data_IF_332068839631
#
_entry.id   IF_332068839631
#
_cell.length_a   1.000
_cell.length_b   1.000
_cell.length_c   1.000
_cell.angle_alpha   90.00
_cell.angle_beta   90.00
_cell.angle_gamma   90.00
#
_symmetry.space_group_name_H-M   'P 1'
#
loop_
_entity.id
_entity.type
_entity.pdbx_description
1 polymer ?
#
# COMPACT_ATOMS: atom_id res chain seq x y z
N UNK A 1 -8.78 16.42 -18.53
CA UNK A 1 -7.34 15.74 -18.16
C UNK A 1 -6.78 15.59 -17.00
N UNK A 2 -7.34 16.33 -15.86
CA UNK A 2 -7.15 15.85 -14.33
C UNK A 2 -7.53 14.83 -13.69
N UNK A 3 -8.69 14.72 -13.76
CA UNK A 3 -9.23 13.69 -13.50
C UNK A 3 -9.07 12.06 -13.74
N UNK A 4 -8.36 12.32 -15.24
CA UNK A 4 -7.40 10.74 -15.87
C UNK A 4 -6.10 10.82 -15.18
N UNK A 5 -5.58 11.71 -15.06
CA UNK A 5 -4.09 12.01 -14.65
C UNK A 5 -4.00 11.78 -12.67
N UNK A 6 -4.71 12.80 -12.01
CA UNK A 6 -4.97 12.20 -10.48
C UNK A 6 -4.97 11.39 -9.74
N UNK A 7 -6.01 10.82 -10.50
CA UNK A 7 -6.26 9.30 -10.16
C UNK A 7 -5.09 8.03 -10.00
N UNK A 8 -3.84 8.34 -10.62
CA UNK A 8 -2.97 7.38 -11.18
C UNK A 8 -1.81 7.79 -10.62
N UNK A 9 -1.57 9.15 -9.90
CA UNK A 9 -0.33 9.82 -9.11
C UNK A 9 0.93 9.02 -8.45
N UNK A 10 0.09 8.08 -8.09
CA UNK A 10 0.63 6.29 -7.46
C UNK A 10 2.03 5.94 -8.50
N UNK A 11 1.69 6.62 -9.84
CA UNK A 11 2.21 5.24 -10.32
C UNK A 11 3.75 6.45 -11.28
N UNK A 12 4.69 5.79 -10.71
CA UNK A 12 6.11 6.66 -11.23
C UNK A 12 6.18 7.26 -12.51
N UNK A 13 5.75 6.25 -13.50
CA UNK A 13 5.74 7.00 -15.06
C UNK A 13 4.23 7.89 -15.39
N UNK A 14 3.69 8.03 -14.68
CA UNK A 14 2.31 9.23 -14.44
C UNK A 14 3.17 10.76 -13.68
N UNK A 15 4.03 10.39 -13.00
CA UNK A 15 4.45 11.36 -12.38
C UNK A 15 5.23 12.25 -13.22
N UNK A 16 6.03 11.35 -14.00
CA UNK A 16 7.42 11.71 -15.19
C UNK A 16 6.59 12.59 -16.08
N UNK A 17 5.55 11.82 -16.35
CA UNK A 17 4.44 12.46 -17.59
C UNK A 17 4.74 13.77 -17.07
N UNK A 18 3.66 14.35 -16.33
CA UNK A 18 3.55 15.84 -15.23
C UNK A 18 4.54 16.56 -15.45
N UNK A 19 5.83 15.65 -14.59
CA UNK A 19 6.68 16.78 -14.08
C UNK A 19 7.31 17.08 -15.60
N UNK A 20 7.11 16.51 -16.65
CA UNK A 20 7.95 16.24 -17.95
C UNK A 20 6.71 17.33 -19.01
N UNK A 21 5.42 17.15 -19.26
CA UNK A 21 4.41 17.30 -19.81
C UNK A 21 3.86 18.13 -18.89
N UNK A 22 3.45 19.19 -18.20
CA UNK A 22 2.49 19.56 -17.22
C UNK A 22 1.14 20.12 -17.20
N UNK A 23 1.52 20.13 -18.85
CA UNK A 23 0.14 21.37 -19.34
C UNK A 23 -0.66 20.82 -20.20
N UNK A 24 -2.12 20.56 -20.34
CA UNK A 24 -2.26 20.20 -21.96
C UNK A 24 -2.17 20.89 -23.18
N UNK A 25 -1.14 21.93 -23.30
CA UNK A 25 -0.67 22.17 -24.30
C UNK A 25 0.53 21.68 -24.72
N UNK A 26 1.50 21.72 -23.67
CA UNK A 26 2.93 20.56 -23.66
C UNK A 26 1.89 19.14 -23.77
N UNK A 27 1.16 18.88 -23.20
CA UNK A 27 0.80 17.29 -23.73
C UNK A 27 0.19 17.15 -24.80
N UNK A 28 -0.47 17.73 -25.71
CA UNK A 28 -0.85 17.69 -27.23
C UNK A 28 0.85 18.20 -28.30
N UNK A 29 1.40 18.76 -27.64
CA UNK A 29 2.90 19.31 -28.86
C UNK A 29 3.32 17.92 -28.47
N UNK A 30 3.79 17.04 -27.13
CA UNK A 30 4.34 16.12 -27.24
C UNK A 30 3.52 14.56 -28.14
N UNK A 31 2.33 14.77 -27.78
CA UNK A 31 2.02 13.74 -28.91
C UNK A 31 1.96 12.50 -28.48
N UNK A 32 1.05 11.61 -28.83
CA UNK A 32 1.25 10.23 -28.49
C UNK A 32 2.33 9.11 -27.82
N UNK A 33 3.40 9.69 -28.99
CA UNK A 33 4.36 8.12 -28.79
C UNK A 33 5.52 9.08 -27.87
N UNK A 34 5.17 10.16 -27.85
CA UNK A 34 6.41 10.50 -26.71
C UNK A 34 5.88 10.76 -25.07
N UNK A 35 4.05 10.64 -25.11
CA UNK A 35 3.69 10.91 -23.50
C UNK A 35 3.98 8.86 -23.04
N UNK A 36 3.87 7.99 -24.19
CA UNK A 36 3.79 6.65 -24.32
C UNK A 36 5.09 6.38 -23.43
N UNK A 37 6.08 7.05 -24.33
CA UNK A 37 7.39 6.51 -24.20
C UNK A 37 7.84 6.67 -22.60
N UNK A 38 7.45 8.10 -22.54
CA UNK A 38 7.67 8.95 -20.70
C UNK A 38 7.03 7.74 -19.58
N UNK A 39 6.10 7.22 -19.77
CA UNK A 39 5.66 6.62 -18.67
C UNK A 39 6.11 5.26 -18.80
N UNK A 40 6.27 4.86 -20.07
CA UNK A 40 6.49 3.22 -20.61
C UNK A 40 7.79 2.94 -19.70
N UNK A 41 8.71 4.08 -19.08
CA UNK A 41 10.41 4.10 -18.96
C UNK A 41 9.71 3.34 -17.50
N UNK A 42 9.17 3.74 -16.58
CA UNK A 42 9.08 3.42 -15.52
C UNK A 42 7.38 2.76 -15.07
N UNK A 43 6.06 2.69 -16.00
CA UNK A 43 4.90 2.16 -16.09
C UNK A 43 4.48 1.50 -16.97
N UNK A 44 5.22 0.44 -17.54
CA UNK A 44 5.01 -0.30 -18.68
C UNK A 44 3.36 -0.74 -18.93
N UNK A 45 3.05 -1.08 -17.92
CA UNK A 45 1.49 -2.02 -18.31
C UNK A 45 0.70 -1.25 -17.93
N UNK A 46 0.89 0.28 -18.05
CA UNK A 46 -0.11 1.35 -17.76
C UNK A 46 -0.14 2.36 -19.02
N UNK A 47 1.23 2.24 -19.67
CA UNK A 47 1.53 3.06 -20.45
C UNK A 47 0.39 3.41 -21.67
N UNK A 48 -0.19 2.82 -22.36
CA UNK A 48 -1.27 2.72 -23.42
C UNK A 48 -2.40 3.18 -22.58
N UNK A 49 -2.65 2.61 -21.54
CA UNK A 49 -4.18 2.62 -21.24
C UNK A 49 -4.05 4.62 -20.58
N UNK A 50 -2.78 4.99 -20.46
CA UNK A 50 -3.22 5.98 -19.73
C UNK A 50 -2.69 6.53 -21.23
N UNK A 51 -1.68 6.35 -22.02
CA UNK A 51 -1.70 7.58 -23.07
C UNK A 51 -3.47 7.67 -23.20
N UNK A 52 -3.79 6.71 -23.85
CA UNK A 52 -5.24 6.61 -24.56
C UNK A 52 -6.01 7.46 -23.71
N UNK A 53 -6.17 7.46 -22.75
CA UNK A 53 -7.13 8.28 -21.76
C UNK A 53 -6.84 9.67 -21.70
N UNK A 54 -5.45 9.98 -21.77
CA UNK A 54 -5.01 11.47 -21.79
C UNK A 54 -5.59 12.30 -23.03
N UNK A 55 -5.28 11.07 -24.24
CA UNK A 55 -5.27 11.73 -25.51
C UNK A 55 -7.20 12.39 -25.86
N UNK A 56 -7.97 10.81 -25.24
CA UNK A 56 -9.26 11.34 -25.37
C UNK A 56 -9.70 12.81 -24.32
N UNK A 57 -8.98 12.64 -22.94
CA UNK A 57 -9.61 14.16 -22.47
C UNK A 57 -8.84 15.29 -22.80
N UNK A 58 -8.46 15.21 -23.69
CA UNK A 58 -7.47 16.38 -24.37
C UNK A 58 -8.57 16.88 -25.65
N UNK A 59 -8.45 15.73 -26.18
CA UNK A 59 -9.63 15.94 -27.09
C UNK A 59 -10.90 16.51 -26.75
N UNK A 60 -11.52 16.11 -25.62
CA UNK A 60 -12.87 16.60 -25.11
C UNK A 60 -12.80 17.89 -24.60
N UNK A 61 -11.40 18.66 -24.48
CA UNK A 61 -11.27 20.11 -23.36
C UNK A 61 -11.43 21.03 -24.40
N UNK A 62 -12.20 22.06 -24.07
CA UNK A 62 -12.56 23.08 -24.79
C UNK A 62 -12.56 24.43 -24.17
N UNK A 63 -11.59 24.61 -22.97
CA UNK A 63 -11.16 25.68 -22.34
C UNK A 63 -10.10 25.21 -22.02
N UNK A 64 -9.04 26.51 -22.74
CA UNK A 64 -7.67 26.81 -22.21
C UNK A 64 -7.61 28.11 -21.45
N UNK A 65 -6.76 27.55 -20.24
CA UNK A 65 -6.36 28.82 -19.41
C UNK A 65 -5.59 29.89 -19.72
N UNK A 66 -5.70 30.91 -19.66
CA UNK A 66 -4.71 32.27 -20.23
C UNK A 66 -3.20 31.52 -18.63
N UNK A 67 -3.25 31.00 -17.89
CA UNK A 67 -1.74 31.22 -16.90
C UNK A 67 -1.74 29.79 -16.60
N UNK A 68 -1.65 28.91 -17.62
CA UNK A 68 -1.16 27.74 -18.21
C UNK A 68 0.22 27.34 -17.60
N UNK A 69 1.09 28.39 -18.16
CA UNK A 69 2.08 28.57 -18.22
C UNK A 69 2.61 28.90 -16.93
N UNK A 70 2.13 29.38 -16.01
CA UNK A 70 2.42 29.54 -14.56
C UNK A 70 2.06 28.12 -13.75
N UNK A 71 1.20 28.11 -14.29
CA UNK A 71 0.44 26.70 -13.37
C UNK A 71 1.44 25.21 -13.59
N UNK A 72 1.70 25.20 -15.11
CA UNK A 72 2.93 24.01 -15.08
C UNK A 72 4.16 23.90 -14.53
N UNK A 73 4.38 25.15 -14.14
CA UNK A 73 5.72 25.11 -13.15
C UNK A 73 5.34 24.71 -12.12
N UNK A 74 4.36 25.16 -11.52
CA UNK A 74 3.80 24.59 -10.09
C UNK A 74 3.45 22.90 -9.81
N UNK A 75 2.98 22.47 -11.00
CA UNK A 75 2.62 21.29 -11.33
C UNK A 75 4.33 20.09 -11.46
N UNK A 76 5.21 20.70 -12.36
CA UNK A 76 6.12 20.36 -12.59
C UNK A 76 6.96 20.14 -11.06
N UNK A 77 7.38 20.89 -10.42
CA UNK A 77 7.73 21.19 -8.98
C UNK A 77 7.24 20.50 -7.91
N UNK A 78 5.47 20.61 -8.17
CA UNK A 78 4.98 19.61 -7.05
C UNK A 78 5.14 18.06 -7.16
N UNK A 79 5.32 17.88 -8.92
CA UNK A 79 5.31 16.24 -9.71
C UNK A 79 7.07 15.47 -8.89
N UNK A 80 7.99 16.72 -9.18
CA UNK A 80 9.08 16.25 -8.89
C UNK A 80 9.75 16.25 -6.80
N UNK A 81 8.54 16.93 -6.12
CA UNK A 81 8.64 16.79 -5.05
C UNK A 81 7.60 15.40 -4.29
N UNK A 82 6.91 14.96 -5.24
CA UNK A 82 5.56 13.69 -4.61
C UNK A 82 7.38 12.77 -5.35
N UNK A 83 7.43 12.67 -6.44
CA UNK A 83 8.51 11.53 -6.56
C UNK A 83 9.80 11.18 -5.69
N UNK A 84 10.68 12.64 -5.14
CA UNK A 84 11.03 12.23 -4.13
C UNK A 84 10.64 11.91 -3.15
N UNK A 85 9.74 12.16 -2.26
CA UNK A 85 9.26 11.80 -1.40
C UNK A 85 8.69 9.77 -1.83
N UNK A 86 8.26 9.72 -2.67
CA UNK A 86 8.06 8.07 -2.97
C UNK A 86 9.16 7.60 -3.05
N UNK A 87 10.48 8.10 -3.69
CA UNK A 87 11.83 7.44 -3.39
C UNK A 87 12.25 7.55 -2.10
N UNK A 88 12.21 8.54 -1.12
CA UNK A 88 12.54 8.32 0.47
C UNK A 88 12.19 7.37 0.68
N UNK A 89 10.67 7.17 1.00
CA UNK A 89 9.34 6.16 1.48
C UNK A 89 10.02 5.33 0.93
N UNK A 90 10.46 4.39 -0.14
CA UNK A 90 11.05 3.62 -0.44
C UNK A 90 12.71 3.63 -0.34
N UNK A 91 13.18 4.04 -0.02
CA UNK A 91 14.67 3.95 0.89
C UNK A 91 14.51 3.55 1.96
N UNK A 92 13.88 4.44 3.31
CA UNK A 92 13.67 3.66 4.25
C UNK A 92 12.78 2.38 4.66
N UNK A 93 11.89 2.32 3.75
CA UNK A 93 11.68 1.10 3.69
C UNK A 93 12.86 -0.40 3.48
N UNK A 94 13.46 0.12 2.93
CA UNK A 94 14.67 -1.01 2.30
C UNK A 94 15.26 -1.07 3.96
N UNK A 95 16.14 0.54 4.53
CA UNK A 95 16.72 -0.15 5.76
C UNK A 95 16.14 -0.35 7.19
N UNK A 96 14.72 -0.21 6.85
CA UNK A 96 13.73 -0.78 7.55
C UNK A 96 13.97 -2.43 7.96
N UNK A 97 14.08 -2.90 6.72
CA UNK A 97 13.95 -4.51 6.40
C UNK A 97 15.16 -4.70 6.38
N UNK A 98 16.44 -4.14 6.67
CA UNK A 98 17.63 -4.64 6.43
C UNK A 98 17.84 -4.81 8.45
N UNK A 99 17.36 -3.64 8.81
CA UNK A 99 17.67 -3.36 10.37
C UNK A 99 16.72 -4.40 11.05
N UNK A 100 15.58 -5.22 10.33
CA UNK A 100 14.85 -6.11 11.32
C UNK A 100 15.58 -7.51 10.76
N UNK A 101 15.98 -7.65 9.82
CA UNK A 101 16.97 -8.98 9.29
C UNK A 101 17.75 -8.79 10.61
N UNK A 102 18.48 -7.76 10.66
CA UNK A 102 19.66 -8.09 11.68
C UNK A 102 19.41 -8.33 13.04
N UNK A 103 17.82 -8.24 13.44
CA UNK A 103 17.03 -8.75 15.02
C UNK A 103 17.47 -9.59 15.08
N UNK A 104 17.52 -10.12 16.22
CA UNK A 104 17.80 -11.58 16.47
C UNK A 104 16.25 -12.74 16.34
N UNK A 105 14.84 -11.69 15.98
CA UNK A 105 13.86 -12.36 16.00
C UNK A 105 13.72 -12.34 14.63
N UNK A 106 14.38 -11.87 13.23
CA UNK A 106 14.46 -11.36 12.22
C UNK A 106 14.05 -12.39 11.38
N UNK A 107 15.35 -13.37 11.60
CA UNK A 107 15.14 -14.65 10.52
C UNK A 107 14.26 -15.43 11.33
N UNK A 108 13.76 -15.73 12.52
CA UNK A 108 12.62 -16.40 12.72
C UNK A 108 11.08 -16.09 12.51
N UNK A 109 10.91 -15.13 12.30
CA UNK A 109 9.52 -14.59 11.64
C UNK A 109 9.47 -14.66 10.73
N UNK A 110 10.36 -14.52 9.60
CA UNK A 110 10.60 -14.75 8.35
C UNK A 110 10.28 -16.24 7.90
N UNK A 111 10.58 -17.22 8.90
CA UNK A 111 10.61 -18.23 8.80
C UNK A 111 9.11 -19.02 8.67
N UNK A 112 8.34 -18.64 8.79
CA UNK A 112 6.95 -18.22 9.36
C UNK A 112 6.24 -18.44 7.78
N UNK A 113 5.35 -19.24 7.44
CA UNK A 113 4.90 -18.87 5.82
C UNK A 113 3.35 -17.48 6.28
N UNK A 114 3.60 -16.58 5.52
CA UNK A 114 3.08 -15.72 5.20
C UNK A 114 3.38 -14.53 6.06
N UNK A 115 4.84 -14.25 6.57
CA UNK A 115 5.43 -13.19 7.30
C UNK A 115 6.53 -12.91 6.35
N UNK A 116 6.21 -11.74 6.00
CA UNK A 116 7.70 -11.17 5.01
C UNK A 116 8.13 -9.90 5.64
N UNK A 117 9.63 -9.62 5.81
CA UNK A 117 10.23 -8.84 5.92
C UNK A 117 9.60 -7.41 7.07
N UNK A 118 9.09 -6.96 5.88
CA UNK A 118 7.68 -5.84 6.43
C UNK A 118 6.98 -6.19 6.98
N UNK A 119 6.28 -6.78 7.24
CA UNK A 119 4.86 -7.73 8.03
C UNK A 119 5.84 -7.80 9.38
N UNK A 120 6.58 -8.54 9.51
CA UNK A 120 7.78 -8.71 10.86
C UNK A 120 7.91 -7.94 11.35
N UNK A 121 8.72 -6.51 11.28
CA UNK A 121 9.23 -5.75 10.88
C UNK A 121 8.05 -4.90 12.31
N UNK A 122 6.80 -4.86 11.40
CA UNK A 122 5.53 -4.10 11.87
C UNK A 122 5.38 -5.02 13.25
N UNK A 123 5.17 -6.53 13.09
CA UNK A 123 4.68 -7.21 14.78
C UNK A 123 5.68 -7.31 15.29
N UNK A 124 6.90 -6.86 15.28
CA UNK A 124 7.80 -6.32 16.11
C UNK A 124 7.79 -5.15 17.01
N UNK A 125 7.39 -3.79 16.03
CA UNK A 125 7.60 -2.87 16.38
C UNK A 125 6.38 -2.54 17.45
N UNK A 126 5.30 -3.20 17.12
CA UNK A 126 3.89 -3.27 17.31
C UNK A 126 3.73 -4.16 18.93
N UNK A 127 4.59 -5.35 19.04
CA UNK A 127 4.61 -6.03 20.39
C UNK A 127 5.51 -5.09 20.99
N UNK A 128 6.54 -4.34 20.97
CA UNK A 128 7.84 -3.65 21.72
C UNK A 128 8.27 -5.21 22.41
N UNK A 129 8.33 -4.81 23.87
CA UNK A 129 9.23 -5.69 24.45
C UNK A 129 7.67 -7.24 24.81
N UNK A 130 8.23 -8.64 24.23
CA UNK A 130 7.49 -9.68 24.38
C UNK A 130 7.27 -10.14 25.57
N UNK A 131 8.41 -9.23 26.80
CA UNK A 131 8.16 -10.05 28.17
C UNK A 131 7.30 -9.41 28.92
N UNK A 132 6.70 -8.15 28.43
CA UNK A 132 5.07 -8.16 29.12
C UNK A 132 4.13 -8.79 29.22
N UNK A 133 4.06 -9.39 28.22
CA UNK A 133 2.93 -10.92 28.51
C UNK A 133 3.05 -11.50 28.69
N UNK A 134 2.22 -12.35 29.57
CA UNK A 134 2.76 -13.41 30.53
C UNK A 134 2.55 -14.48 29.51
N UNK A 135 1.51 -14.47 28.80
CA UNK A 135 1.56 -15.40 27.50
C UNK A 135 0.92 -15.38 26.28
N UNK A 136 0.83 -15.63 25.04
CA UNK A 136 0.01 -15.88 23.56
C UNK A 136 -1.11 -15.28 24.17
N UNK A 137 -1.68 -16.22 25.00
CA UNK A 137 -3.30 -15.34 24.83
C UNK A 137 -3.61 -13.84 25.10
N UNK A 138 -2.66 -13.24 25.81
CA UNK A 138 -2.49 -12.20 26.38
C UNK A 138 -2.37 -11.11 25.17
N UNK A 139 -0.93 -11.85 24.38
CA UNK A 139 -1.00 -11.07 23.55
C UNK A 139 -2.19 -10.42 21.96
N UNK A 140 -2.61 -11.92 22.33
CA UNK A 140 -3.54 -12.19 21.38
C UNK A 140 -4.74 -11.09 21.58
N UNK A 141 -5.37 -10.81 22.83
CA UNK A 141 -6.14 -10.03 23.31
C UNK A 141 -5.54 -8.65 22.88
N UNK A 142 -4.00 -8.34 23.59
CA UNK A 142 -4.00 -7.22 23.09
C UNK A 142 -3.98 -7.02 21.96
N UNK A 143 -3.81 -7.67 20.64
CA UNK A 143 -4.04 -7.41 19.47
C UNK A 143 -5.49 -7.78 18.65
N UNK A 144 -5.99 -7.66 19.92
CA UNK A 144 -7.72 -7.99 19.15
C UNK A 144 -8.10 -8.87 18.96
N UNK A 145 -7.15 -10.01 18.30
CA UNK A 145 -7.64 -11.69 17.49
C UNK A 145 -8.09 -12.28 18.99
N UNK A 146 -8.45 -12.30 19.54
CA UNK A 146 -9.23 -13.40 20.50
C UNK A 146 -10.36 -12.61 20.77
N UNK A 147 -11.51 -13.27 20.86
CA UNK A 147 -13.06 -13.03 20.57
C UNK A 147 -13.37 -12.18 21.67
N UNK A 148 -14.15 -12.05 22.02
CA UNK A 148 -14.87 -10.99 23.12
C UNK A 148 -16.40 -11.63 23.48
N UNK A 149 -16.73 -12.38 24.62
CA UNK A 149 -18.21 -12.47 25.18
C UNK A 149 -18.73 -10.95 24.91
N UNK A 150 -20.24 -10.77 24.32
CA UNK A 150 -21.00 -10.21 24.44
C UNK A 150 -22.23 -11.09 25.16
N UNK A 151 -22.76 -10.31 26.47
CA UNK A 151 -24.14 -10.69 27.27
C UNK A 151 -24.25 -9.89 27.27
N UNK A 152 -26.09 -9.61 26.99
CA UNK A 152 -26.70 -9.23 27.25
C UNK A 152 -28.41 -9.56 27.64
N UNK A 153 -28.84 -8.70 28.49
CA UNK A 153 -29.89 -9.56 29.62
C UNK A 153 -30.64 -10.70 28.90
N UNK A 154 -30.71 -10.48 27.56
CA UNK A 154 -31.82 -11.89 26.96
C UNK A 154 -30.92 -12.41 26.20
N UNK A 155 -29.89 -12.57 26.29
CA UNK A 155 -28.39 -13.49 25.43
C UNK A 155 -27.42 -13.97 26.00
N UNK A 156 -27.13 -14.91 26.81
CA UNK A 156 -25.82 -15.55 27.12
C UNK A 156 -25.61 -15.94 26.20
N UNK A 157 -24.05 -15.74 25.53
CA UNK A 157 -23.31 -16.81 24.64
C UNK A 157 -23.31 -16.30 23.15
N UNK A 158 -23.23 -15.10 23.01
CA UNK A 158 -22.81 -14.27 21.90
C UNK A 158 -21.30 -13.81 21.75
N UNK A 159 -20.26 -14.90 21.28
CA UNK A 159 -18.68 -14.55 20.99
C UNK A 159 -19.05 -13.68 19.56
N UNK A 160 -18.21 -12.30 19.92
CA UNK A 160 -18.23 -11.39 18.72
C UNK A 160 -16.63 -11.19 18.57
N UNK A 161 -15.71 -10.64 17.08
CA UNK A 161 -14.78 -9.94 17.06
C UNK A 161 -14.68 -9.01 17.93
N UNK A 162 -13.26 -8.57 18.39
CA UNK A 162 -12.96 -7.85 19.21
C UNK A 162 -12.98 -6.62 18.52
N UNK A 163 -13.11 -5.28 19.01
CA UNK A 163 -13.40 -3.93 18.51
C UNK A 163 -12.35 -3.56 19.19
N UNK A 164 -11.96 -3.75 19.70
CA UNK A 164 -10.73 -3.21 20.97
C UNK A 164 -9.21 -3.61 20.45
N UNK A 165 -8.19 -3.24 21.18
CA UNK A 165 -6.98 -3.67 20.92
C UNK A 165 -6.20 -3.14 19.76
N UNK A 166 -4.71 -3.71 19.34
CA UNK A 166 -4.09 -2.98 18.61
C UNK A 166 -4.22 -3.23 17.48
N UNK A 167 -5.03 -2.19 16.49
CA UNK A 167 -5.44 -2.59 14.86
C UNK A 167 -4.14 -3.01 14.08
N UNK A 168 -3.24 -2.19 14.31
CA UNK A 168 -2.16 -2.20 13.08
C UNK A 168 -1.57 -3.66 13.48
N UNK A 169 -1.37 -4.03 14.97
CA UNK A 169 -0.85 -5.50 15.05
C UNK A 169 -1.91 -6.38 14.67
N UNK A 170 -3.02 -6.45 14.72
CA UNK A 170 -4.16 -7.17 14.02
C UNK A 170 -4.56 -7.26 12.37
N UNK A 171 -3.79 -5.98 11.99
CA UNK A 171 -3.96 -6.21 10.32
C UNK A 171 -2.84 -6.99 9.63
N UNK A 172 -1.52 -6.57 10.77
CA UNK A 172 -0.70 -7.34 10.38
C UNK A 172 -0.71 -8.77 10.26
N UNK A 173 -1.01 -9.53 11.54
CA UNK A 173 -1.37 -11.13 11.67
C UNK A 173 -2.82 -11.15 10.75
N UNK A 174 -3.57 -10.27 10.57
CA UNK A 174 -4.97 -10.91 9.44
C UNK A 174 -4.33 -11.09 8.19
N UNK A 175 -2.90 -10.11 7.70
CA UNK A 175 -2.98 -10.55 6.28
C UNK A 175 -1.28 -11.22 6.43
N UNK A 176 -0.88 -11.83 7.24
CA UNK A 176 -0.24 -12.89 7.46
C UNK A 176 -0.37 -13.95 6.97
N UNK A 177 -2.16 -14.03 8.12
CA UNK A 177 -3.03 -15.71 7.77
C UNK A 177 -3.33 -15.85 6.71
N UNK A 178 -3.39 -14.56 5.77
CA UNK A 178 -4.29 -15.07 4.43
C UNK A 178 -3.01 -15.22 3.02
N UNK A 179 -1.82 -14.43 3.51
CA UNK A 179 -0.56 -14.98 2.90
C UNK A 179 0.10 -16.77 3.41
N UNK A 180 -0.08 -16.85 4.55
CA UNK A 180 0.45 -17.92 4.55
C UNK A 180 -0.58 -19.27 4.07
N UNK A 181 -2.02 -19.11 3.54
CA UNK A 181 -2.47 -20.09 2.49
C UNK A 181 -2.12 -20.56 1.89
N UNK A 182 -0.81 -19.99 1.13
CA UNK A 182 -0.01 -20.79 -0.28
C UNK A 182 0.71 -21.53 0.30
N UNK A 183 0.76 -21.85 1.75
CA UNK A 183 1.76 -22.94 2.97
C UNK A 183 0.77 -24.34 2.77
N UNK A 184 0.91 -25.49 2.16
CA UNK A 184 0.07 -26.50 2.17
C UNK A 184 -0.56 -26.92 3.23
N UNK A 185 0.36 -26.85 4.88
CA UNK A 185 -0.24 -27.16 6.15
C UNK A 185 -0.94 -26.18 6.64
N UNK A 186 -0.62 -24.82 6.51
CA UNK A 186 -1.36 -23.66 6.81
C UNK A 186 -2.48 -23.77 5.99
N UNK A 187 -3.07 -23.84 4.68
CA UNK A 187 -4.29 -24.64 4.08
C UNK A 187 -4.95 -25.49 4.35
N UNK A 188 -4.09 -26.44 4.85
CA UNK A 188 -5.12 -28.07 5.45
C UNK A 188 -5.65 -27.37 6.65
N UNK A 189 -4.85 -26.62 7.70
CA UNK A 189 -5.85 -26.25 8.80
C UNK A 189 -6.78 -25.07 8.66
N UNK A 190 -6.68 -24.32 8.13
CA UNK A 190 -7.75 -23.62 7.28
C UNK A 190 -8.51 -23.74 7.31
N UNK A 191 -8.82 -24.81 5.96
CA UNK A 191 -10.33 -25.76 5.34
C UNK A 191 -10.49 -26.26 6.73
N UNK A 192 -9.93 -27.01 7.41
CA UNK A 192 -10.43 -28.05 8.59
C UNK A 192 -11.16 -26.61 9.85
N UNK A 193 -10.12 -25.94 9.86
CA UNK A 193 -11.57 -24.72 10.69
C UNK A 193 -12.40 -23.99 10.10
N UNK A 194 -12.27 -24.30 8.72
CA UNK A 194 -13.79 -23.25 8.74
C UNK A 194 -14.86 -24.52 8.36
N UNK A 195 -14.71 -25.59 8.36
CA UNK A 195 -15.89 -26.74 8.66
C UNK A 195 -16.00 -27.00 9.56
N UNK A 196 -15.35 -26.48 11.26
CA UNK A 196 -15.56 -26.55 11.85
C UNK A 196 -16.95 -26.07 11.97
#
# INVERSE_FOLDING_TARGET
VERVIGSRLAHAGVRDLIAKFPTPTALRHAGRARITTTIKARSPRLADKVTDAVLSALDAQTVTLPAEATLGRVITELAGELDRLHQRRDTLAGEIEEVFLAHPFGELLVSLSGIGPRTGARILAEIGDGSRFTNGSKLASYAGLAPVTRQSGSSLNTESKSRRGNHRLKNAMFLAAFASLRDPESKTFYDRKRAE
#
